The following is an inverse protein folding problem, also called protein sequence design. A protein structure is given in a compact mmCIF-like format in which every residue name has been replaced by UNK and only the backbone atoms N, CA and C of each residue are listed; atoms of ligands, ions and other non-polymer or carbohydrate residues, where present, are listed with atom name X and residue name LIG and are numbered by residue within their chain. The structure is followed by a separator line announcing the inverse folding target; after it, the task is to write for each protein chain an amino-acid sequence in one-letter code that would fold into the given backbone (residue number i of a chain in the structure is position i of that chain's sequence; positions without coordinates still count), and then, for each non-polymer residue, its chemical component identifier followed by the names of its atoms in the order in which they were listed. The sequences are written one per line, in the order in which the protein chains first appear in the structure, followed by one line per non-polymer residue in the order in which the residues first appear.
data_IF_737992380227
#
_entry.id   IF_737992380227
#
_cell.length_a   1.000
_cell.length_b   1.000
_cell.length_c   1.000
_cell.angle_alpha   90.00
_cell.angle_beta   90.00
_cell.angle_gamma   90.00
#
_symmetry.space_group_name_H-M   'P 1'
#
loop_
_entity.id
_entity.type
_entity.pdbx_description
1 polymer ?
#
# COMPACT_ATOMS: atom_id res chain seq x y z
N UNK A 1 1.11 -3.04 22.44
CA UNK A 1 -0.46 -3.01 22.70
C UNK A 1 -0.94 -1.62 22.11
N UNK A 2 -2.31 -1.87 21.06
CA UNK A 2 -2.27 -0.76 20.72
C UNK A 2 -3.41 -0.14 21.43
N UNK A 3 -3.67 1.42 21.77
CA UNK A 3 -4.12 2.10 22.76
C UNK A 3 -5.47 1.87 22.53
N UNK A 4 -6.22 1.26 21.66
CA UNK A 4 -7.55 0.75 21.41
C UNK A 4 -7.98 -0.47 22.46
N UNK A 5 -6.57 -1.38 22.59
CA UNK A 5 -6.98 -2.57 23.08
C UNK A 5 -6.42 -1.83 24.77
N UNK A 6 -5.68 -1.40 25.57
CA UNK A 6 -5.64 -0.72 26.96
C UNK A 6 -6.68 0.09 26.87
N UNK A 7 -7.46 0.69 26.21
CA UNK A 7 -8.74 0.89 26.59
C UNK A 7 -9.79 0.16 27.27
N UNK A 8 -9.91 -0.99 26.31
CA UNK A 8 -11.34 -2.02 26.70
C UNK A 8 -10.83 -2.97 27.57
N UNK A 9 -9.45 -2.91 27.84
CA UNK A 9 -9.15 -3.55 29.26
C UNK A 9 -9.10 -3.09 30.48
N UNK A 10 -8.63 -1.63 30.26
CA UNK A 10 -9.50 -0.87 31.34
C UNK A 10 -11.04 -0.34 31.76
N UNK A 11 -11.63 -0.85 30.52
CA UNK A 11 -13.01 -1.09 30.93
C UNK A 11 -13.37 -2.33 31.30
N UNK A 12 -13.09 -3.37 31.30
CA UNK A 12 -13.07 -4.86 31.74
C UNK A 12 -12.97 -4.55 33.13
N UNK A 13 -11.46 -4.39 33.62
CA UNK A 13 -11.30 -4.19 34.59
C UNK A 13 -12.00 -3.11 35.27
N UNK A 14 -12.79 -2.03 34.92
CA UNK A 14 -13.64 -1.41 35.66
C UNK A 14 -15.27 -2.17 35.92
N UNK A 15 -15.59 -3.22 35.19
CA UNK A 15 -16.52 -3.83 34.97
C UNK A 15 -16.45 -4.75 35.94
N UNK A 16 -14.97 -5.88 36.22
CA UNK A 16 -14.72 -6.47 37.50
C UNK A 16 -15.08 -5.80 38.79
N UNK A 17 -14.63 -4.75 38.90
CA UNK A 17 -14.98 -4.20 40.21
C UNK A 17 -15.77 -3.68 40.75
N UNK A 18 -16.76 -3.51 39.50
CA UNK A 18 -18.81 -3.09 39.45
C UNK A 18 -19.20 -4.47 40.04
N UNK A 19 -18.37 -5.70 39.62
CA UNK A 19 -19.27 -7.21 39.45
C UNK A 19 -18.55 -7.27 41.24
N UNK A 20 -17.58 -7.18 41.28
CA UNK A 20 -16.77 -7.50 43.46
C UNK A 20 -17.80 -6.70 43.79
N UNK A 21 -17.64 -5.38 43.56
CA UNK A 21 -18.66 -4.35 44.41
C UNK A 21 -19.92 -5.06 45.14
N UNK A 22 -20.49 -5.32 43.95
CA UNK A 22 -21.94 -6.41 43.82
C UNK A 22 -21.88 -7.08 44.41
N UNK A 23 -20.98 -8.57 44.26
CA UNK A 23 -20.87 -9.24 45.36
C UNK A 23 -20.69 -9.21 46.59
N UNK A 24 -19.65 -8.20 47.13
CA UNK A 24 -20.10 -7.53 48.27
C UNK A 24 -21.13 -7.26 48.92
N UNK A 25 -21.93 -6.50 48.04
CA UNK A 25 -23.19 -6.17 48.98
C UNK A 25 -24.27 -6.65 49.32
N UNK A 26 -24.65 -7.91 48.23
CA UNK A 26 -25.22 -9.35 47.55
C UNK A 26 -24.95 -9.91 49.00
N UNK A 27 -23.57 -10.35 49.34
CA UNK A 27 -22.75 -11.29 49.94
C UNK A 27 -22.49 -10.96 51.59
N UNK A 28 -23.45 -9.45 51.95
CA UNK A 28 -23.04 -8.94 53.15
C UNK A 28 -22.97 -9.18 54.51
N UNK A 29 -23.43 -10.66 54.77
CA UNK A 29 -23.58 -11.34 55.40
C UNK A 29 -22.88 -12.44 55.33
N UNK A 30 -22.54 -13.05 54.20
CA UNK A 30 -21.86 -14.02 53.96
C UNK A 30 -20.04 -13.96 53.52
N UNK A 31 -19.35 -12.60 54.43
CA UNK A 31 -18.00 -12.21 53.85
C UNK A 31 -16.91 -12.94 53.41
N UNK A 32 -16.81 -13.87 53.98
CA UNK A 32 -15.61 -15.32 53.45
C UNK A 32 -15.87 -15.81 52.21
N UNK A 33 -17.49 -15.99 52.03
CA UNK A 33 -17.62 -16.37 50.37
C UNK A 33 -17.47 -15.02 50.05
N UNK A 34 -17.61 -13.97 49.97
CA UNK A 34 -17.61 -12.22 48.60
C UNK A 34 -16.06 -12.68 48.46
N UNK A 35 -14.95 -12.71 49.80
CA UNK A 35 -13.77 -12.35 49.70
C UNK A 35 -13.37 -13.54 48.55
N UNK A 36 -13.52 -14.60 48.44
CA UNK A 36 -13.25 -15.94 47.68
C UNK A 36 -13.50 -15.65 46.43
N UNK A 37 -14.94 -15.59 46.13
CA UNK A 37 -15.46 -15.39 45.07
C UNK A 37 -14.72 -13.58 44.28
N UNK A 38 -14.56 -13.09 44.88
CA UNK A 38 -14.06 -11.06 44.31
C UNK A 38 -12.24 -11.86 43.66
N UNK A 39 -11.86 -12.38 44.74
CA UNK A 39 -10.21 -13.32 44.56
C UNK A 39 -10.32 -13.94 43.22
N UNK A 40 -11.36 -14.83 43.56
CA UNK A 40 -10.79 -15.78 42.28
C UNK A 40 -11.20 -15.17 40.66
N UNK A 41 -12.12 -14.29 40.62
CA UNK A 41 -12.46 -12.68 39.13
C UNK A 41 -11.73 -12.49 39.27
N UNK A 42 -10.60 -11.76 40.39
CA UNK A 42 -9.79 -11.01 39.73
C UNK A 42 -8.50 -11.65 39.07
N UNK A 43 -8.27 -13.32 39.58
CA UNK A 43 -7.41 -14.47 39.35
C UNK A 43 -7.48 -14.44 38.01
N UNK A 44 -8.72 -14.84 37.95
CA UNK A 44 -9.12 -15.51 36.12
C UNK A 44 -9.30 -13.99 35.69
N UNK A 45 -8.94 -12.41 35.89
CA UNK A 45 -9.30 -11.57 34.58
C UNK A 45 -7.79 -11.53 34.11
N UNK A 46 -6.70 -11.25 35.39
CA UNK A 46 -5.37 -11.66 35.13
C UNK A 46 -5.04 -12.64 34.22
N UNK A 47 -5.30 -13.83 34.74
CA UNK A 47 -5.16 -14.96 34.04
C UNK A 47 -5.45 -14.60 32.33
N UNK A 48 -6.49 -14.36 32.19
CA UNK A 48 -7.50 -13.69 30.31
C UNK A 48 -5.97 -12.78 29.96
N UNK A 49 -5.60 -12.05 30.84
CA UNK A 49 -5.03 -10.53 30.13
C UNK A 49 -3.39 -11.30 29.76
N UNK A 50 -3.08 -12.24 30.63
CA UNK A 50 -1.32 -12.50 30.26
C UNK A 50 -1.78 -13.75 29.39
N UNK A 51 -2.88 -14.00 29.06
CA UNK A 51 -3.09 -15.55 28.04
C UNK A 51 -3.35 -14.72 26.64
N UNK A 52 -3.61 -13.75 26.42
CA UNK A 52 -4.14 -12.98 25.31
C UNK A 52 -2.86 -13.09 24.02
N UNK A 53 -1.62 -12.54 24.90
CA UNK A 53 -0.80 -12.79 23.47
C UNK A 53 -0.14 -13.94 23.05
N UNK A 54 -0.56 -15.12 24.20
CA UNK A 54 -0.30 -16.46 23.37
C UNK A 54 -1.68 -16.89 22.04
N UNK A 55 -2.88 -16.09 22.59
CA UNK A 55 -3.95 -16.64 21.43
C UNK A 55 -3.73 -15.88 20.42
N UNK A 56 -2.70 -14.13 20.39
CA UNK A 56 -2.40 -13.69 19.56
C UNK A 56 -1.26 -14.43 18.31
N UNK A 57 -0.09 -14.90 19.10
CA UNK A 57 0.63 -15.54 18.54
C UNK A 57 -0.10 -16.93 17.61
N UNK A 58 -0.69 -17.42 18.32
CA UNK A 58 -1.53 -18.79 17.58
C UNK A 58 -2.07 -18.42 16.79
N UNK A 59 -3.03 -17.51 16.72
CA UNK A 59 -3.87 -17.11 15.38
C UNK A 59 -3.07 -16.50 14.58
N UNK A 60 -2.23 -15.63 14.49
CA UNK A 60 -1.10 -14.99 13.78
C UNK A 60 -0.52 -16.67 13.02
N UNK A 61 -0.14 -16.92 13.72
CA UNK A 61 0.65 -18.47 12.91
C UNK A 61 -0.15 -19.50 12.48
N UNK A 62 -1.66 -19.56 12.61
CA UNK A 62 -2.56 -20.31 11.73
C UNK A 62 -2.74 -19.74 10.48
N UNK A 63 -2.87 -18.21 10.27
CA UNK A 63 -3.02 -16.99 9.47
C UNK A 63 -1.76 -17.32 8.84
N UNK A 64 -0.89 -17.33 9.07
CA UNK A 64 0.54 -17.68 8.44
C UNK A 64 -0.03 -18.60 6.96
N UNK A 65 -0.08 -19.95 8.11
CA UNK A 65 -0.22 -21.08 7.19
C UNK A 65 -1.34 -21.09 5.76
N UNK A 66 -2.33 -20.06 5.92
CA UNK A 66 -3.50 -19.80 5.09
C UNK A 66 -3.19 -18.75 4.49
N UNK A 67 -2.00 -17.67 3.75
CA UNK A 67 -1.49 -17.49 3.04
C UNK A 67 -0.74 -18.15 2.57
N UNK A 68 0.34 -18.75 3.42
CA UNK A 68 1.41 -19.63 2.25
C UNK A 68 0.71 -20.97 1.62
N UNK A 69 -0.48 -21.03 1.99
CA UNK A 69 -1.60 -22.10 1.14
C UNK A 69 -1.84 -21.61 -0.08
N UNK A 70 -1.97 -20.43 0.43
CA UNK A 70 -2.95 -19.52 -0.71
C UNK A 70 -1.99 -18.79 -1.76
N UNK A 71 -0.53 -18.87 -1.54
CA UNK A 71 0.25 -18.45 -2.58
C UNK A 71 0.19 -19.96 -2.85
N UNK A 72 0.65 -20.79 -2.43
CA UNK A 72 1.47 -21.96 -3.53
C UNK A 72 0.40 -22.48 -3.93
N UNK A 73 -0.87 -22.51 -3.95
CA UNK A 73 -2.06 -22.89 -4.74
C UNK A 73 -2.29 -21.66 -5.93
N UNK A 74 -1.90 -20.70 -6.06
CA UNK A 74 -2.37 -19.48 -6.91
C UNK A 74 -1.55 -18.98 -7.78
N UNK A 75 0.07 -19.09 -7.50
CA UNK A 75 1.73 -18.51 -7.81
C UNK A 75 2.57 -19.88 -7.64
N UNK A 76 2.21 -21.19 -7.65
CA UNK A 76 3.19 -22.15 -7.94
C UNK A 76 4.72 -22.16 -8.43
N UNK A 77 5.08 -21.15 -9.10
CA UNK A 77 5.80 -21.60 -10.04
C UNK A 77 7.05 -20.31 -9.48
N UNK A 78 6.43 -19.06 -7.90
CA UNK A 78 7.14 -18.00 -7.17
C UNK A 78 7.66 -18.28 -6.23
N UNK A 79 8.42 -17.65 -5.74
CA UNK A 79 9.33 -17.97 -4.41
C UNK A 79 8.99 -16.82 -3.95
N UNK A 80 8.12 -16.93 -2.34
CA UNK A 80 8.11 -15.55 -1.87
C UNK A 80 8.62 -15.69 -0.28
N UNK A 81 8.54 -14.01 0.31
CA UNK A 81 9.22 -13.85 1.51
C UNK A 81 8.01 -13.12 2.10
N UNK A 82 7.42 -13.96 3.22
CA UNK A 82 6.39 -13.84 3.59
C UNK A 82 6.54 -13.54 5.20
N UNK A 83 6.40 -11.88 5.95
CA UNK A 83 6.77 -11.61 7.00
C UNK A 83 5.09 -10.52 7.78
N UNK A 84 5.37 -11.17 8.55
CA UNK A 84 5.96 -11.22 9.63
C UNK A 84 5.46 -12.86 9.88
N UNK A 85 6.56 -13.76 10.35
CA UNK A 85 6.16 -15.13 10.05
C UNK A 85 5.47 -15.19 12.19
N UNK A 86 5.89 -14.64 12.64
CA UNK A 86 5.45 -14.26 14.48
C UNK A 86 4.62 -13.13 14.65
N UNK A 87 3.62 -13.36 15.42
CA UNK A 87 3.03 -12.11 15.43
C UNK A 87 4.27 -11.19 16.28
N UNK A 88 4.19 -9.78 16.03
CA UNK A 88 5.10 -8.79 16.39
C UNK A 88 3.97 -7.39 17.05
N UNK A 89 4.75 -7.45 18.20
CA UNK A 89 3.76 -6.04 18.69
C UNK A 89 3.59 -4.89 18.17
N UNK A 90 1.93 -4.29 17.26
CA UNK A 90 2.34 -3.60 16.50
C UNK A 90 1.61 -3.69 15.02
N UNK A 91 1.82 -5.04 15.02
CA UNK A 91 1.38 -5.64 14.07
C UNK A 91 -0.18 -6.25 13.75
N UNK A 92 -0.95 -6.28 12.94
CA UNK A 92 -2.20 -6.43 13.24
C UNK A 92 -2.15 -7.96 12.72
N UNK A 93 -3.19 -8.96 13.62
CA UNK A 93 -3.24 -10.49 13.36
C UNK A 93 -3.88 -11.00 12.15
N UNK A 94 -3.29 -11.25 11.20
CA UNK A 94 -3.62 -11.74 10.28
C UNK A 94 -3.27 -11.00 9.52
N UNK A 95 -2.09 -10.07 9.68
CA UNK A 95 -1.80 -8.90 8.13
C UNK A 95 -0.43 -9.68 7.95
N UNK A 96 0.26 -9.72 6.69
CA UNK A 96 1.69 -10.35 6.26
C UNK A 96 2.00 -9.42 4.98
N UNK A 97 3.10 -8.97 5.14
CA UNK A 97 3.86 -8.33 4.48
C UNK A 97 4.88 -9.26 2.74
N UNK A 98 4.17 -9.75 1.94
CA UNK A 98 4.29 -10.63 1.18
C UNK A 98 5.40 -9.85 0.12
N UNK A 99 6.45 -10.38 -0.37
CA UNK A 99 7.42 -10.15 -1.76
C UNK A 99 7.84 -11.03 -1.82
N UNK A 100 8.48 -10.72 -3.23
CA UNK A 100 8.81 -11.95 -4.09
C UNK A 100 10.51 -12.53 -4.02
N UNK A 101 11.06 -13.19 -3.58
CA UNK A 101 12.58 -13.37 -2.74
C UNK A 101 13.97 -12.92 -4.12
N UNK A 102 13.09 -13.02 -5.17
CA UNK A 102 13.93 -12.33 -6.31
C UNK A 102 13.96 -10.61 -6.29
N UNK A 103 12.78 -9.98 -6.16
CA UNK A 103 12.85 -8.54 -5.82
C UNK A 103 12.12 -8.49 -4.99
N UNK A 104 12.64 -8.26 -3.63
CA UNK A 104 12.56 -8.11 -2.45
C UNK A 104 12.09 -6.84 -1.71
N UNK A 105 12.31 -5.98 -2.13
CA UNK A 105 12.24 -4.30 -2.56
C UNK A 105 10.34 -3.77 -2.82
N UNK A 106 9.70 -5.18 -4.00
CA UNK A 106 8.70 -4.95 -3.99
C UNK A 106 7.79 -6.05 -3.11
N UNK A 107 6.80 -6.09 -2.23
CA UNK A 107 5.90 -7.01 -2.02
C UNK A 107 4.40 -6.15 -1.63
N UNK A 108 3.60 -6.73 -1.05
CA UNK A 108 1.87 -6.75 -1.02
C UNK A 108 1.44 -7.00 0.67
N UNK A 109 0.77 -6.57 1.08
CA UNK A 109 0.48 -6.70 2.21
C UNK A 109 -1.26 -7.46 2.29
N UNK A 110 -1.13 -8.63 2.47
CA UNK A 110 -2.15 -9.75 2.84
C UNK A 110 -2.81 -9.41 3.97
N UNK A 111 -4.26 -9.89 4.05
CA UNK A 111 -5.02 -10.03 5.29
C UNK A 111 -5.65 -10.63 5.00
N UNK A 112 -5.51 -11.89 6.49
CA UNK A 112 -6.61 -13.14 6.34
C UNK A 112 -7.86 -12.74 7.30
N UNK A 113 -8.78 -12.77 6.83
CA UNK A 113 -10.05 -12.72 7.42
C UNK A 113 -10.47 -13.34 8.38
N UNK A 114 -11.75 -13.21 9.42
CA UNK A 114 -11.94 -14.23 10.68
C UNK A 114 -12.29 -15.60 9.75
N UNK A 115 -12.95 -15.63 8.95
CA UNK A 115 -13.01 -17.16 7.86
C UNK A 115 -12.64 -17.74 7.15
N UNK A 116 -11.09 -17.15 7.31
CA UNK A 116 -9.69 -17.49 6.59
C UNK A 116 -9.89 -17.01 4.70
N UNK A 117 -10.50 -16.09 5.01
CA UNK A 117 -10.42 -15.38 3.07
C UNK A 117 -8.73 -14.32 2.95
N UNK A 118 -8.25 -15.06 2.46
CA UNK A 118 -6.84 -13.62 2.29
C UNK A 118 -7.40 -12.62 0.86
N UNK A 119 -7.49 -11.69 1.71
CA UNK A 119 -7.17 -10.28 0.73
C UNK A 119 -6.70 -9.37 0.72
N UNK A 120 -6.12 -8.87 -0.59
CA UNK A 120 -5.09 -8.13 -0.24
C UNK A 120 -5.62 -6.67 0.21
N UNK A 121 -4.62 -5.69 1.04
CA UNK A 121 -5.19 -4.61 1.61
C UNK A 121 -3.84 -3.29 1.55
N UNK A 122 -2.75 -3.73 1.00
CA UNK A 122 -2.02 -2.42 0.19
C UNK A 122 -1.78 -2.57 -1.31
N UNK A 123 -1.12 -1.59 -1.64
CA UNK A 123 -0.46 -1.44 -2.81
C UNK A 123 1.09 -1.76 -2.82
N UNK A 124 1.53 -2.60 -3.44
CA UNK A 124 2.86 -2.51 -3.19
C UNK A 124 4.00 -1.46 -2.91
N UNK A 125 3.73 -1.21 -1.54
CA UNK A 125 5.43 0.03 -0.97
C UNK A 125 6.08 -0.63 -0.27
N UNK A 126 7.67 -0.03 -0.31
CA UNK A 126 8.31 -0.40 1.24
C UNK A 126 7.88 0.46 2.42
N UNK A 127 6.71 0.70 2.66
CA UNK A 127 6.00 1.46 3.83
C UNK A 127 6.66 2.86 3.69
N UNK A 128 7.73 3.61 2.80
CA UNK A 128 8.27 5.08 2.77
C UNK A 128 7.57 5.66 1.56
N UNK A 129 7.60 6.80 1.53
CA UNK A 129 7.18 7.61 0.49
C UNK A 129 8.25 6.93 -0.81
N UNK A 130 8.22 6.48 -2.19
CA UNK A 130 9.05 6.83 -3.19
C UNK A 130 10.14 8.10 -3.17
N UNK A 131 11.15 7.72 -3.86
CA UNK A 131 11.82 8.60 -3.62
C UNK A 131 11.18 9.64 -5.21
N UNK A 132 10.62 10.92 -5.21
CA UNK A 132 10.33 12.05 -5.93
C UNK A 132 10.95 11.18 -6.95
N UNK A 133 11.75 10.51 -7.79
CA UNK A 133 12.50 10.06 -9.00
C UNK A 133 12.11 8.51 -9.75
N UNK A 134 11.40 8.40 -8.60
CA UNK A 134 11.04 6.60 -8.66
C UNK A 134 9.22 6.70 -8.48
N UNK A 135 8.88 7.69 -8.26
CA UNK A 135 7.24 7.61 -8.23
C UNK A 135 6.64 7.33 -9.50
N UNK A 136 7.18 7.56 -10.33
CA UNK A 136 6.30 6.87 -12.09
C UNK A 136 6.57 5.45 -12.04
N UNK A 137 7.02 4.55 -10.98
CA UNK A 137 6.42 2.99 -10.73
C UNK A 137 5.61 2.78 -10.27
N UNK A 138 4.99 3.10 -9.38
CA UNK A 138 3.75 3.85 -8.90
C UNK A 138 2.61 3.13 -10.26
N UNK A 139 2.76 4.12 -11.49
CA UNK A 139 2.31 3.45 -12.36
C UNK A 139 1.98 2.21 -12.85
N UNK A 140 2.99 1.24 -12.59
CA UNK A 140 2.80 -0.43 -12.85
C UNK A 140 1.61 -1.11 -12.06
N UNK A 141 1.64 -0.43 -11.18
CA UNK A 141 0.61 -0.67 -10.19
C UNK A 141 -0.96 -0.17 -9.99
N UNK A 142 -1.00 0.86 -11.00
CA UNK A 142 -2.85 1.89 -10.89
C UNK A 142 -2.85 2.00 -12.84
N UNK A 143 -1.80 1.90 -13.51
CA UNK A 143 -2.26 1.77 -14.92
C UNK A 143 -3.34 0.93 -15.20
N UNK A 144 -5.04 1.38 -16.03
CA UNK A 144 -5.26 0.12 -16.28
C UNK A 144 -6.29 -0.69 -15.20
N UNK A 145 -6.36 -1.64 -15.46
CA UNK A 145 -7.86 -2.45 -14.56
C UNK A 145 -6.91 -2.97 -12.88
N UNK A 146 -7.66 -3.17 -12.23
CA UNK A 146 -7.47 -3.67 -10.83
C UNK A 146 -6.13 -4.22 -11.04
N UNK A 147 -5.42 -4.23 -9.96
CA UNK A 147 -4.22 -5.11 -9.82
C UNK A 147 -4.44 -6.28 -9.26
N UNK A 148 -3.98 -7.40 -9.95
CA UNK A 148 -3.95 -9.22 -9.99
C UNK A 148 -2.45 -9.60 -9.50
N UNK A 149 -2.21 -10.41 -9.06
CA UNK A 149 -0.77 -10.91 -9.06
C UNK A 149 -0.71 -11.83 -10.56
N UNK A 150 -1.37 -12.35 -11.01
CA UNK A 150 -2.02 -12.83 -12.45
C UNK A 150 -1.52 -11.81 -13.60
N UNK A 151 -1.83 -10.64 -13.30
CA UNK A 151 -1.36 -9.53 -14.32
C UNK A 151 -0.52 -9.91 -15.72
N UNK A 152 -0.76 -10.01 -16.89
CA UNK A 152 0.33 -9.27 -17.53
C UNK A 152 1.55 -8.27 -17.09
N UNK A 153 2.45 -8.57 -17.11
CA UNK A 153 3.69 -7.24 -16.58
C UNK A 153 3.33 -6.31 -17.88
N UNK A 154 2.99 -5.28 -17.58
CA UNK A 154 3.31 -3.86 -18.29
C UNK A 154 4.45 -3.80 -18.41
N UNK A 155 5.26 -3.24 -19.47
CA UNK A 155 6.38 -3.19 -19.72
C UNK A 155 6.60 -1.44 -19.78
N UNK A 156 6.42 -0.43 -18.50
CA UNK A 156 6.92 0.85 -18.27
C UNK A 156 8.33 0.86 -18.08
N UNK A 157 9.13 1.88 -19.06
CA UNK A 157 10.33 2.48 -19.20
C UNK A 157 10.21 4.07 -18.88
N UNK A 158 11.15 4.42 -18.16
CA UNK A 158 11.29 5.97 -18.25
C UNK A 158 12.28 6.23 -19.22
N UNK A 159 11.92 7.55 -20.04
CA UNK A 159 12.78 7.80 -21.06
C UNK A 159 13.36 9.59 -20.72
N UNK A 160 12.29 10.30 -19.96
CA UNK A 160 13.19 11.50 -19.63
C UNK A 160 11.79 11.44 -17.74
N UNK A 161 12.88 13.02 -17.21
CA UNK A 161 12.54 13.34 -15.78
C UNK A 161 12.57 14.91 -16.00
N UNK A 162 11.71 15.73 -15.64
CA UNK A 162 11.67 17.14 -15.42
C UNK A 162 10.89 17.09 -13.63
N UNK A 163 11.71 18.19 -12.71
CA UNK A 163 11.32 17.86 -11.60
C UNK A 163 11.32 19.73 -11.22
N UNK A 164 10.09 20.36 -10.63
CA UNK A 164 10.46 21.53 -10.13
C UNK A 164 9.41 21.99 -9.21
N UNK A 165 10.25 21.98 -7.28
CA UNK A 165 9.14 21.76 -6.51
C UNK A 165 8.62 20.90 -6.52
N UNK A 166 7.10 20.80 -5.96
CA UNK A 166 6.45 19.37 -5.72
C UNK A 166 5.80 19.08 -7.29
N UNK A 167 5.64 19.60 -8.48
CA UNK A 167 5.63 19.00 -10.00
C UNK A 167 6.80 18.49 -10.47
N UNK A 168 5.85 17.03 -10.85
CA UNK A 168 7.23 16.31 -11.05
C UNK A 168 6.66 15.44 -12.63
N UNK A 169 7.54 15.45 -13.67
CA UNK A 169 6.75 15.07 -15.03
C UNK A 169 8.03 14.04 -16.00
N UNK A 170 7.21 13.08 -16.07
CA UNK A 170 8.08 11.89 -16.66
C UNK A 170 7.86 11.38 -18.13
N UNK A 171 8.95 11.68 -19.05
CA UNK A 171 8.02 11.24 -20.23
C UNK A 171 8.67 9.16 -20.10
N UNK A 172 7.53 8.58 -20.11
CA UNK A 172 7.16 6.96 -20.56
C UNK A 172 7.01 6.16 -21.72
N UNK A 173 7.60 4.99 -21.70
CA UNK A 173 7.50 4.06 -22.22
C UNK A 173 7.13 3.44 -22.40
N UNK A 174 5.10 3.25 -22.21
CA UNK A 174 4.26 1.91 -21.81
C UNK A 174 3.70 1.19 -22.49
N UNK A 175 4.53 -0.09 -22.46
CA UNK A 175 4.01 -0.85 -24.03
C UNK A 175 3.88 -0.71 -25.45
N UNK A 176 5.29 -0.02 -25.61
CA UNK A 176 5.63 0.46 -26.42
C UNK A 176 5.30 1.85 -26.86
N UNK A 177 4.33 2.37 -26.24
CA UNK A 177 3.55 3.68 -26.83
C UNK A 177 4.51 5.16 -25.84
N UNK A 178 4.57 6.20 -26.48
CA UNK A 178 5.30 7.33 -25.66
C UNK A 178 4.18 7.66 -25.12
N UNK A 179 4.69 8.02 -23.69
CA UNK A 179 3.27 8.61 -22.79
C UNK A 179 4.16 9.32 -21.97
N UNK A 180 3.50 10.71 -21.39
CA UNK A 180 4.01 11.73 -20.44
C UNK A 180 3.05 11.52 -19.18
N UNK A 181 3.82 11.18 -17.97
CA UNK A 181 3.01 11.16 -16.47
C UNK A 181 3.08 12.36 -15.15
N UNK A 182 2.41 13.33 -14.97
CA UNK A 182 2.15 14.36 -14.72
C UNK A 182 2.38 13.74 -12.75
N UNK A 183 2.84 14.50 -12.01
CA UNK A 183 2.97 14.20 -10.66
C UNK A 183 2.45 15.24 -9.93
N UNK A 184 1.99 14.99 -8.36
CA UNK A 184 2.23 15.94 -7.15
C UNK A 184 2.93 15.51 -6.41
N UNK A 185 4.17 15.84 -6.07
CA UNK A 185 4.93 15.03 -4.62
C UNK A 185 5.45 15.83 -3.24
N UNK A 186 4.93 15.96 -2.57
CA UNK A 186 4.54 17.36 -1.30
C UNK A 186 4.81 16.23 -0.01
N UNK A 187 5.55 16.83 1.29
CA UNK A 187 5.96 16.22 2.38
C UNK A 187 4.79 15.55 2.76
N UNK A 188 3.27 16.33 2.51
CA UNK A 188 1.95 16.21 2.45
C UNK A 188 1.40 14.23 1.98
N UNK A 189 2.19 14.11 0.89
CA UNK A 189 1.66 12.98 0.06
C UNK A 189 1.90 13.23 -1.62
N UNK A 190 2.15 12.01 -2.47
CA UNK A 190 2.27 12.33 -3.66
C UNK A 190 1.33 11.46 -4.34
N UNK A 191 0.81 11.90 -5.59
CA UNK A 191 0.13 11.21 -6.50
C UNK A 191 0.17 11.44 -8.01
N UNK A 192 -0.12 10.63 -9.26
CA UNK A 192 -0.34 10.70 -10.39
C UNK A 192 -1.68 12.14 -10.73
N UNK A 193 -1.66 13.34 -11.13
CA UNK A 193 -2.10 13.98 -11.43
C UNK A 193 -3.14 13.92 -13.46
N UNK A 194 -2.11 13.57 -13.61
CA UNK A 194 -2.47 13.33 -15.79
C UNK A 194 -1.62 11.73 -15.95
N UNK A 195 -2.03 11.21 -16.90
CA UNK A 195 -1.22 10.50 -17.68
C UNK A 195 -1.84 10.25 -19.14
N UNK A 196 -1.24 10.88 -20.27
CA UNK A 196 -1.32 11.16 -21.66
C UNK A 196 -0.88 10.13 -22.10
N UNK A 197 -1.50 9.35 -23.32
CA UNK A 197 -0.56 8.40 -24.42
C UNK A 197 -0.79 8.70 -25.75
N UNK A 198 0.51 8.26 -26.33
CA UNK A 198 0.20 9.08 -27.45
C UNK A 198 0.69 7.22 -28.62
N UNK A 199 0.47 7.12 -29.98
CA UNK A 199 0.68 6.00 -30.78
C UNK A 199 2.29 5.98 -30.60
N UNK A 200 2.51 4.66 -30.88
CA UNK A 200 4.10 4.71 -31.38
C UNK A 200 4.50 5.50 -32.45
N UNK A 201 5.83 5.80 -32.17
CA UNK A 201 6.55 6.63 -33.08
C UNK A 201 5.65 8.01 -33.32
N UNK A 202 4.76 8.03 -32.08
CA UNK A 202 4.10 9.54 -32.54
C UNK A 202 5.31 10.65 -31.23
N UNK A 203 4.28 12.01 -31.11
CA UNK A 203 4.69 13.20 -29.71
C UNK A 203 3.39 13.40 -29.46
N UNK A 204 3.77 12.97 -27.85
CA UNK A 204 2.65 13.27 -26.75
C UNK A 204 3.30 14.52 -25.96
N UNK A 205 1.95 15.14 -25.62
CA UNK A 205 2.17 16.23 -24.98
C UNK A 205 1.20 16.40 -23.94
N UNK A 206 1.47 17.43 -22.77
CA UNK A 206 0.13 17.87 -21.65
C UNK A 206 1.11 19.31 -21.40
N UNK A 207 -0.89 19.82 -21.12
CA UNK A 207 -0.21 21.33 -20.33
C UNK A 207 -0.30 21.13 -18.91
N UNK A 208 0.48 21.65 -17.86
CA UNK A 208 0.27 21.71 -16.49
C UNK A 208 0.61 23.11 -16.16
N UNK A 209 0.45 23.47 -15.16
CA UNK A 209 0.79 24.75 -14.04
C UNK A 209 1.35 25.77 -15.34
N UNK A 210 0.36 25.59 -16.78
CA UNK A 210 1.13 26.96 -17.45
C UNK A 210 2.53 26.62 -18.16
N UNK A 211 2.92 25.54 -18.07
CA UNK A 211 3.59 24.79 -18.82
C UNK A 211 3.77 24.12 -20.10
N UNK A 212 3.72 23.55 -21.08
CA UNK A 212 3.57 22.65 -21.91
C UNK A 212 5.14 21.52 -21.95
N UNK A 213 4.55 20.27 -21.82
CA UNK A 213 5.74 19.39 -21.40
C UNK A 213 5.21 18.25 -22.76
N UNK A 214 6.84 18.16 -23.76
CA UNK A 214 6.79 17.50 -24.97
C UNK A 214 7.36 16.63 -24.94
N UNK A 215 7.33 15.45 -25.12
CA UNK A 215 8.20 14.04 -25.78
C UNK A 215 8.15 13.71 -26.96
N UNK A 216 9.09 13.65 -28.00
CA UNK A 216 9.04 13.33 -29.13
C UNK A 216 9.41 11.78 -29.14
N UNK A 217 9.13 10.64 -29.25
CA UNK A 217 8.86 9.82 -29.89
C UNK A 217 10.24 8.91 -30.32
N UNK A 218 11.27 8.46 -29.82
CA UNK A 218 12.97 8.21 -30.95
C UNK A 218 11.93 7.99 -32.19
N UNK A 219 11.30 6.68 -32.53
CA UNK A 219 10.89 6.44 -33.70
C UNK A 219 9.84 7.18 -34.50
N UNK A 220 10.15 8.32 -33.99
CA UNK A 220 9.02 9.86 -34.70
C UNK A 220 10.06 9.92 -36.34
N UNK A 221 9.11 9.66 -37.19
CA UNK A 221 9.68 9.79 -38.87
C UNK A 221 9.85 11.18 -39.43
N UNK A 222 9.44 12.34 -38.58
CA UNK A 222 9.11 13.69 -39.18
C UNK A 222 10.24 14.35 -38.84
N UNK A 223 10.23 15.89 -39.75
CA UNK A 223 11.27 16.42 -39.11
C UNK A 223 10.98 17.81 -38.17
N UNK A 224 9.75 18.02 -37.83
CA UNK A 224 8.68 19.35 -37.27
C UNK A 224 7.53 18.42 -36.85
N UNK A 225 7.09 18.02 -35.14
CA UNK A 225 6.31 17.92 -34.64
C UNK A 225 5.20 19.26 -34.43
N UNK A 226 4.23 19.96 -35.23
CA UNK A 226 3.03 20.75 -35.08
C UNK A 226 2.13 20.01 -33.64
N UNK A 227 1.49 20.97 -32.61
CA UNK A 227 1.15 20.76 -31.68
C UNK A 227 0.52 21.59 -31.55
N UNK A 228 -0.97 21.53 -30.91
CA UNK A 228 -2.20 22.21 -30.43
C UNK A 228 -2.14 22.52 -29.31
N UNK A 229 -2.15 23.43 -28.85
CA UNK A 229 -2.26 24.09 -27.29
C UNK A 229 -3.79 24.13 -26.96
N UNK A 230 -4.38 23.67 -26.23
CA UNK A 230 -6.18 24.13 -25.95
C UNK A 230 -6.13 25.88 -25.61
N UNK A 231 -5.15 26.54 -25.29
CA UNK A 231 -5.70 27.88 -25.64
C UNK A 231 -5.77 28.11 -27.22
N UNK A 232 -5.41 27.09 -28.01
CA UNK A 232 -5.94 27.36 -29.98
C UNK A 232 -3.80 27.98 -30.49
N UNK A 233 -3.70 28.38 -29.67
CA UNK A 233 -2.05 28.51 -30.03
C UNK A 233 -1.15 27.22 -30.76
N UNK A 234 -0.61 27.10 -31.88
CA UNK A 234 0.55 26.20 -31.78
C UNK A 234 1.82 26.73 -31.74
N UNK A 235 2.40 25.46 -31.39
CA UNK A 235 3.72 25.00 -31.15
C UNK A 235 3.87 24.11 -32.06
N UNK A 236 5.72 24.31 -32.34
CA UNK A 236 6.38 23.50 -33.54
C UNK A 236 7.37 22.71 -32.89
N UNK A 237 7.74 21.79 -32.59
CA UNK A 237 8.97 20.77 -31.94
C UNK A 237 9.89 20.16 -32.89
N UNK A 238 11.16 20.51 -32.47
CA UNK A 238 12.20 19.85 -33.49
C UNK A 238 12.76 18.50 -33.99
N UNK A 239 12.56 17.71 -34.50
CA UNK A 239 12.71 16.53 -34.68
C UNK A 239 14.48 16.00 -33.79
N UNK A 240 14.98 17.01 -34.04
CA UNK A 240 16.28 17.04 -33.29
C UNK A 240 16.21 17.19 -31.45
N UNK A 241 14.77 17.18 -30.89
CA UNK A 241 14.77 16.65 -29.40
C UNK A 241 13.71 15.50 -29.56
N UNK A 242 14.16 14.68 -30.20
CA UNK A 242 13.93 13.15 -30.04
C UNK A 242 14.38 12.06 -28.80
N UNK A 243 13.86 11.70 -27.88
CA UNK A 243 14.11 10.86 -26.89
C UNK A 243 13.88 11.93 -25.65
N UNK A 244 14.17 12.86 -26.00
CA UNK A 244 14.45 14.25 -25.08
C UNK A 244 12.57 14.73 -24.38
N UNK A 245 12.11 14.69 -22.83
CA UNK A 245 11.39 15.51 -22.03
C UNK A 245 11.84 17.11 -22.41
N UNK A 246 10.65 18.10 -23.67
CA UNK A 246 10.67 19.19 -23.48
C UNK A 246 9.93 20.20 -22.49
N UNK A 247 10.65 21.25 -22.35
CA UNK A 247 9.30 22.31 -21.45
C UNK A 247 9.54 23.73 -21.93
N UNK A 248 8.50 24.20 -22.61
CA UNK A 248 8.60 25.47 -22.98
C UNK A 248 7.58 25.98 -22.10
#
# INVERSE_FOLDING_TARGET
MNPGEILMFGLGGLGVLLVAGVLFVVLRRRKRWALALSGLLVISYIGFFAYQPYLKAEAHAEKYNEVLAYLAVHYPEREFVVAPQQYEEGVVVGQFDVSDERTPEMGVTLQVGENGKVQQVSNWTSGEFPAQQDVWQELEFHYGENYTLDRERIEIAKQGEWVEGELTVFALAIDQQPAIAVYEYSPAGYGLLDLELAEEGSVVFVEAEGMVFVYVDEGFEGETADIMLENGERMSVDASQKGELVVE
#
